data_IF_585500626490
#
_entry.id   IF_585500626490
#
_cell.length_a   1.000
_cell.length_b   1.000
_cell.length_c   1.000
_cell.angle_alpha   90.00
_cell.angle_beta   90.00
_cell.angle_gamma   90.00
#
_symmetry.space_group_name_H-M   'P 1'
#
loop_
_entity.id
_entity.type
_entity.pdbx_description
1 polymer ?
#
# COMPACT_ATOMS: atom_id res chain seq x y z
N UNK A 1 5.86 11.72 0.19
CA UNK A 1 7.42 11.36 -0.03
C UNK A 1 8.16 12.08 -1.19
N UNK A 2 7.38 12.17 -2.56
CA UNK A 2 8.09 12.80 -3.48
C UNK A 2 8.68 14.71 -3.23
N UNK A 3 7.67 15.14 -2.49
CA UNK A 3 7.83 16.72 -1.63
C UNK A 3 8.88 16.68 -0.81
N UNK A 4 9.36 15.09 -0.47
CA UNK A 4 10.52 14.97 1.17
C UNK A 4 11.99 15.08 0.06
N UNK A 5 11.89 15.04 -1.26
CA UNK A 5 13.22 14.56 -2.01
C UNK A 5 13.00 12.89 -2.35
N UNK A 6 12.39 12.46 -2.42
CA UNK A 6 12.64 10.90 -2.46
C UNK A 6 11.64 10.45 -3.69
N UNK A 7 12.87 9.46 -4.49
CA UNK A 7 12.50 8.64 -5.71
C UNK A 7 11.32 7.71 -5.53
N UNK A 8 9.87 8.33 -5.85
CA UNK A 8 8.97 7.32 -5.29
C UNK A 8 8.51 6.42 -6.89
N UNK A 9 8.32 5.19 -6.47
CA UNK A 9 7.41 4.39 -7.58
C UNK A 9 6.07 3.92 -6.68
N UNK A 10 5.02 4.26 -7.48
CA UNK A 10 3.33 3.45 -6.42
C UNK A 10 3.37 2.35 -7.88
N UNK A 11 3.06 1.27 -6.78
CA UNK A 11 2.67 0.04 -7.75
C UNK A 11 1.03 0.01 -7.07
N UNK A 12 0.13 -0.19 -7.71
CA UNK A 12 -1.24 -0.91 -8.28
C UNK A 12 -1.27 -2.04 -8.43
N UNK A 13 -1.39 -3.16 -7.18
CA UNK A 13 -1.15 -3.99 -6.92
C UNK A 13 -3.08 -4.94 -6.57
N UNK A 14 -4.03 -4.06 -7.10
CA UNK A 14 -5.15 -4.60 -7.05
C UNK A 14 -5.23 -4.65 -8.40
N UNK A 15 -4.41 -5.61 -9.10
CA UNK A 15 -4.63 -6.15 -11.07
C UNK A 15 -5.76 -6.41 -11.21
N UNK A 16 -6.63 -6.67 -10.51
CA UNK A 16 -8.69 -6.49 -11.37
C UNK A 16 -9.15 -5.46 -11.76
N UNK A 17 -8.75 -4.12 -10.44
CA UNK A 17 -9.25 -3.43 -10.64
C UNK A 17 -8.63 -1.78 -10.75
N UNK A 18 -7.87 -1.71 -11.53
CA UNK A 18 -6.61 -0.63 -11.48
C UNK A 18 -7.48 0.81 -10.95
N UNK A 19 -7.02 1.65 -10.23
CA UNK A 19 -7.56 2.55 -9.67
C UNK A 19 -6.41 4.14 -9.92
N UNK A 20 -5.40 3.89 -9.50
CA UNK A 20 -4.56 4.75 -9.43
C UNK A 20 -3.89 5.86 -10.95
N UNK A 21 -4.38 5.18 -12.30
CA UNK A 21 -4.51 5.33 -12.91
C UNK A 21 -5.38 6.86 -13.47
N UNK A 22 -6.84 6.21 -13.30
CA UNK A 22 -8.37 6.69 -13.03
C UNK A 22 -7.83 7.77 -12.13
N UNK A 23 -7.58 7.78 -11.10
CA UNK A 23 -7.40 8.74 -9.94
C UNK A 23 -6.27 10.12 -10.05
N UNK A 24 -5.80 9.95 -10.89
CA UNK A 24 -4.67 10.47 -11.51
C UNK A 24 -4.93 11.05 -13.03
N UNK A 25 -5.39 10.50 -13.69
CA UNK A 25 -6.38 11.03 -15.21
C UNK A 25 -5.36 10.64 -15.97
N UNK A 26 -4.75 9.52 -15.62
CA UNK A 26 -3.63 8.07 -16.61
C UNK A 26 -4.23 7.75 -17.73
N UNK A 27 -3.80 7.79 -18.93
CA UNK A 27 -4.45 6.37 -19.37
C UNK A 27 -3.12 5.60 -20.35
N UNK A 28 -2.36 4.92 -19.19
CA UNK A 28 -1.11 4.02 -19.81
C UNK A 28 -1.64 3.21 -21.24
N UNK A 29 -0.56 2.69 -21.86
CA UNK A 29 -1.18 2.26 -23.09
C UNK A 29 -0.45 0.85 -22.62
N UNK A 30 0.11 0.73 -21.82
CA UNK A 30 0.89 0.07 -21.61
C UNK A 30 0.63 -0.79 -19.85
N UNK A 31 0.71 -1.83 -19.09
CA UNK A 31 1.09 -2.19 -18.02
C UNK A 31 1.62 -3.52 -17.91
N UNK A 32 1.58 -3.54 -16.63
CA UNK A 32 1.90 -5.10 -15.63
C UNK A 32 2.21 -6.06 -16.40
N UNK A 33 0.79 -6.35 -17.03
CA UNK A 33 0.45 -7.13 -17.85
C UNK A 33 1.64 -8.21 -19.03
N UNK A 34 1.11 -6.89 -19.72
CA UNK A 34 2.40 -7.00 -20.60
C UNK A 34 3.75 -7.44 -20.48
N UNK A 35 4.14 -7.02 -19.46
CA UNK A 35 5.85 -7.53 -19.22
C UNK A 35 5.28 -8.93 -18.50
N UNK A 36 4.49 -9.47 -17.64
CA UNK A 36 3.72 -10.96 -17.49
C UNK A 36 3.66 -11.83 -18.74
N UNK A 37 3.79 -11.60 -19.77
CA UNK A 37 3.50 -11.83 -21.11
C UNK A 37 4.54 -12.16 -21.86
N UNK A 38 5.74 -11.48 -21.22
CA UNK A 38 6.86 -11.37 -22.01
C UNK A 38 6.86 -10.13 -23.08
N UNK A 39 5.86 -9.56 -23.08
CA UNK A 39 5.78 -8.57 -24.40
C UNK A 39 6.87 -7.08 -24.52
N UNK A 40 6.74 -6.71 -22.84
CA UNK A 40 7.78 -5.92 -22.24
C UNK A 40 8.21 -5.94 -21.67
N UNK A 41 9.37 -4.57 -21.28
CA UNK A 41 10.50 -4.73 -20.25
C UNK A 41 9.92 -3.43 -19.37
N UNK A 42 9.50 -4.18 -18.09
CA UNK A 42 9.12 -3.23 -16.68
C UNK A 42 9.74 -1.78 -16.89
N UNK A 43 10.62 -1.48 -17.17
CA UNK A 43 10.78 0.26 -17.60
C UNK A 43 10.04 0.53 -18.91
N UNK A 44 9.66 -0.03 -19.52
CA UNK A 44 8.64 0.11 -20.92
C UNK A 44 7.18 0.26 -20.15
N UNK A 45 6.61 -0.06 -19.45
CA UNK A 45 5.36 0.25 -19.00
C UNK A 45 5.79 1.04 -17.66
N UNK A 46 6.12 1.76 -17.29
CA UNK A 46 6.50 2.50 -15.88
C UNK A 46 5.71 4.04 -16.75
N UNK A 47 4.90 4.61 -15.79
CA UNK A 47 4.71 5.95 -16.24
C UNK A 47 4.75 7.28 -15.58
N UNK A 48 5.26 8.05 -15.56
CA UNK A 48 5.43 9.41 -15.27
C UNK A 48 3.85 9.92 -14.60
N UNK A 49 3.77 10.02 -12.59
CA UNK A 49 2.72 10.69 -12.14
C UNK A 49 3.08 12.02 -11.92
N UNK A 50 2.00 12.57 -11.20
CA UNK A 50 2.21 13.88 -10.36
C UNK A 50 3.53 13.77 -9.54
N UNK A 51 4.45 15.47 -10.16
CA UNK A 51 5.61 15.28 -9.43
C UNK A 51 6.86 14.77 -10.07
N UNK A 52 7.41 13.81 -9.43
CA UNK A 52 8.42 12.89 -9.50
C UNK A 52 8.40 11.32 -9.66
N UNK A 53 6.86 11.30 -9.12
CA UNK A 53 6.41 10.09 -8.68
C UNK A 53 6.27 9.00 -10.22
N UNK A 54 6.78 8.14 -9.91
CA UNK A 54 6.65 6.84 -10.89
C UNK A 54 5.84 6.04 -10.18
N UNK A 55 4.88 5.48 -11.67
CA UNK A 55 3.78 5.16 -11.89
C UNK A 55 3.67 3.35 -12.64
N UNK A 56 3.58 2.23 -11.67
CA UNK A 56 3.47 0.72 -12.37
C UNK A 56 1.90 0.68 -12.28
N UNK A 57 0.95 1.04 -13.99
CA UNK A 57 0.07 0.31 -13.81
C UNK A 57 -0.36 -0.72 -13.32
N UNK A 58 -1.53 -1.24 -13.07
CA UNK A 58 -2.09 -2.57 -12.86
C UNK A 58 -2.83 -3.19 -14.26
N UNK A 59 -3.44 -4.12 -14.28
CA UNK A 59 -3.99 -3.97 -15.62
C UNK A 59 -5.76 -3.98 -14.71
N UNK A 60 -6.51 -3.68 -15.44
CA UNK A 60 -8.19 -3.50 -15.50
C UNK A 60 -9.00 -4.33 -16.20
N UNK A 61 -9.46 -4.84 -15.13
CA UNK A 61 -10.87 -5.81 -16.36
C UNK A 61 -10.19 -7.03 -16.52
N UNK A 62 -8.66 -7.75 -16.38
CA UNK A 62 -8.14 -8.97 -16.83
C UNK A 62 -8.46 -10.29 -15.81
N UNK A 63 -9.60 -10.77 -15.81
CA UNK A 63 -9.71 -11.90 -14.81
C UNK A 63 -8.04 -12.54 -14.38
N UNK A 64 -7.43 -12.72 -15.13
CA UNK A 64 -6.61 -13.69 -15.59
C UNK A 64 -5.23 -13.64 -14.14
N UNK A 65 -5.11 -11.96 -14.26
CA UNK A 65 -4.19 -11.55 -13.58
C UNK A 65 -4.66 -11.36 -11.77
N UNK A 66 -6.00 -11.26 -11.71
CA UNK A 66 -6.51 -11.20 -10.30
C UNK A 66 -5.62 -12.32 -9.18
N UNK A 67 -5.14 -13.20 -9.48
CA UNK A 67 -4.51 -14.41 -9.18
C UNK A 67 -3.31 -14.61 -10.23
N UNK A 68 -1.70 -14.35 -9.83
CA UNK A 68 -0.61 -14.51 -10.41
C UNK A 68 -0.26 -15.66 -10.02
N UNK A 69 0.31 -16.48 -11.25
CA UNK A 69 0.83 -17.48 -10.95
C UNK A 69 1.93 -17.47 -10.16
N UNK A 70 2.44 -18.42 -9.51
CA UNK A 70 3.71 -18.69 -8.84
C UNK A 70 5.59 -18.20 -9.28
N UNK A 71 5.17 -18.40 -10.70
CA UNK A 71 6.12 -18.27 -12.00
C UNK A 71 6.33 -16.60 -11.86
N UNK A 72 4.58 -15.64 -12.37
CA UNK A 72 4.42 -14.45 -12.32
C UNK A 72 4.83 -13.74 -10.85
N UNK A 73 4.83 -14.28 -9.60
CA UNK A 73 5.19 -13.68 -8.74
C UNK A 73 6.93 -13.33 -8.41
N UNK A 74 7.50 -14.61 -9.27
CA UNK A 74 8.63 -14.49 -8.65
C UNK A 74 9.51 -13.50 -9.74
N UNK A 75 8.87 -13.45 -10.94
CA UNK A 75 9.17 -12.54 -11.87
C UNK A 75 9.15 -11.19 -11.50
N UNK A 76 7.67 -11.18 -10.73
CA UNK A 76 7.42 -9.60 -10.26
C UNK A 76 8.42 -9.34 -9.60
N UNK A 77 9.32 -9.80 -8.82
CA UNK A 77 10.01 -9.80 -7.81
C UNK A 77 11.19 -9.30 -8.33
N UNK A 78 11.57 -10.36 -8.86
CA UNK A 78 13.03 -9.96 -9.38
C UNK A 78 12.91 -8.86 -10.66
N UNK A 79 11.92 -8.43 -11.11
CA UNK A 79 11.98 -6.65 -11.40
C UNK A 79 11.79 -5.81 -10.55
N UNK A 80 10.93 -6.01 -9.64
CA UNK A 80 11.36 -4.82 -8.29
C UNK A 80 12.71 -4.87 -8.12
N UNK A 81 13.59 -5.82 -7.88
CA UNK A 81 14.72 -5.65 -7.44
C UNK A 81 15.51 -5.31 -8.53
N UNK A 82 15.50 -5.05 -9.46
CA UNK A 82 15.94 -4.26 -10.79
C UNK A 82 15.66 -2.59 -10.49
N UNK A 83 14.96 -2.21 -10.34
CA UNK A 83 14.39 -0.58 -9.83
C UNK A 83 15.30 -0.61 -8.29
N UNK A 84 15.50 -1.13 -7.67
CA UNK A 84 16.31 -1.13 -6.12
C UNK A 84 16.73 0.36 -6.27
N UNK A 85 17.89 0.14 -7.16
CA UNK A 85 18.92 1.35 -7.05
C UNK A 85 18.51 2.54 -7.11
N UNK A 86 17.12 2.55 -8.15
CA UNK A 86 16.14 3.58 -8.50
C UNK A 86 15.18 3.99 -7.78
N UNK A 87 14.78 3.89 -6.62
CA UNK A 87 13.58 4.28 -5.32
C UNK A 87 14.20 4.33 -4.38
N UNK A 88 13.70 4.77 -3.90
CA UNK A 88 14.35 5.48 -2.16
C UNK A 88 12.71 4.38 -1.71
N UNK A 89 11.41 4.92 -2.22
CA UNK A 89 9.98 4.32 -1.77
C UNK A 89 9.59 3.60 -2.70
N UNK A 90 8.88 2.34 -2.36
CA UNK A 90 7.84 1.93 -2.89
C UNK A 90 6.62 1.69 -2.18
N UNK A 91 5.55 2.23 -2.75
CA UNK A 91 4.08 2.41 -2.26
C UNK A 91 3.70 1.37 -2.78
N UNK A 92 3.16 0.03 -2.68
CA UNK A 92 2.34 -1.13 -2.66
C UNK A 92 0.56 -0.77 -2.53
N UNK A 93 0.28 -0.11 -3.20
CA UNK A 93 -1.37 -0.14 -3.19
C UNK A 93 -1.90 -1.67 -3.54
N UNK A 94 -2.61 -1.99 -2.10
CA UNK A 94 -3.56 -3.72 -2.15
C UNK A 94 -4.87 -3.54 -1.99
N UNK A 95 -5.01 -4.12 -3.03
CA UNK A 95 -6.74 -4.53 -3.19
C UNK A 95 -7.23 -4.49 -1.90
N UNK A 96 -8.79 -4.53 -1.68
CA UNK A 96 -9.52 -4.92 -0.14
C UNK A 96 -9.39 -6.32 -0.19
N UNK A 97 -9.84 -6.93 1.12
CA UNK A 97 -10.18 -8.19 1.67
C UNK A 97 -8.70 -8.67 1.95
N UNK A 98 -8.64 -10.44 1.76
CA UNK A 98 -7.67 -11.27 1.83
C UNK A 98 -7.41 -12.15 0.79
N UNK A 99 -7.56 -11.70 -0.67
CA UNK A 99 -7.30 -12.72 -1.58
C UNK A 99 -5.62 -13.09 -1.54
N UNK A 100 -5.18 -13.93 -2.33
CA UNK A 100 -3.65 -14.49 -2.53
C UNK A 100 -3.05 -13.31 -2.40
N UNK A 101 -3.17 -12.94 -3.55
CA UNK A 101 -2.79 -11.55 -4.34
C UNK A 101 -2.69 -10.03 -3.19
N UNK A 102 -3.58 -9.83 -2.54
CA UNK A 102 -3.41 -9.19 -1.07
C UNK A 102 -2.12 -9.25 -0.72
N UNK A 103 -2.33 -10.61 0.20
CA UNK A 103 -1.82 -11.71 1.25
C UNK A 103 -0.22 -11.33 1.30
N UNK A 104 0.31 -11.38 -0.76
CA UNK A 104 1.65 -12.16 -1.37
C UNK A 104 2.33 -10.34 -0.89
N UNK A 105 1.52 -9.40 -1.47
CA UNK A 105 2.34 -8.29 -1.34
C UNK A 105 2.06 -7.82 -0.07
N UNK A 106 1.49 -8.17 0.52
CA UNK A 106 1.26 -7.39 2.57
C UNK A 106 2.80 -8.06 2.70
N UNK A 107 2.77 -9.55 2.43
CA UNK A 107 4.13 -10.41 2.84
C UNK A 107 5.34 -9.76 2.44
N UNK A 108 5.38 -8.95 1.06
CA UNK A 108 6.41 -8.57 -0.04
C UNK A 108 6.65 -7.61 1.02
N UNK A 109 5.93 -6.18 1.73
CA UNK A 109 6.29 -5.68 1.74
C UNK A 109 7.36 -5.25 3.31
N UNK A 110 7.84 -4.35 3.49
CA UNK A 110 9.05 -4.54 4.62
C UNK A 110 7.91 -3.75 6.18
N UNK A 111 7.17 -2.75 5.35
CA UNK A 111 6.07 -2.28 6.17
C UNK A 111 4.63 -2.86 6.16
N UNK A 112 3.91 -2.69 7.00
CA UNK A 112 2.89 -2.99 6.54
C UNK A 112 1.43 -1.81 7.29
N UNK A 113 1.12 -1.08 6.23
CA UNK A 113 0.40 -0.08 7.23
C UNK A 113 -1.30 -0.58 6.59
N UNK A 114 -2.07 -0.52 7.52
CA UNK A 114 -3.52 -0.90 7.76
C UNK A 114 -4.26 0.44 7.73
N UNK A 115 -5.18 0.62 6.86
CA UNK A 115 -5.93 1.98 6.99
C UNK A 115 -7.17 1.69 7.55
N UNK A 116 -7.72 2.59 8.49
CA UNK A 116 -9.03 1.83 9.30
C UNK A 116 -9.99 3.20 9.41
N UNK A 117 -11.20 3.13 9.06
CA UNK A 117 -12.10 4.54 8.92
C UNK A 117 -13.28 4.19 10.25
N UNK A 118 -13.96 4.98 10.57
CA UNK A 118 -14.68 5.31 12.31
C UNK A 118 -15.76 4.07 11.82
N UNK A 119 -16.10 3.15 10.36
CA UNK A 119 -17.18 2.86 10.42
C UNK A 119 -16.86 1.14 10.91
N UNK A 120 -17.78 0.55 11.35
CA UNK A 120 -17.49 -0.75 12.55
C UNK A 120 -17.26 -2.02 11.79
N UNK A 121 -17.51 -1.93 10.21
CA UNK A 121 -17.30 -3.02 8.87
C UNK A 121 -15.65 -2.35 8.81
N UNK A 122 -15.03 -1.21 8.28
CA UNK A 122 -13.30 -1.37 8.41
C UNK A 122 -12.98 -1.91 9.46
N UNK A 123 -13.50 -1.61 10.65
CA UNK A 123 -12.67 -2.31 12.05
C UNK A 123 -12.59 -3.58 11.89
N UNK A 124 -13.37 -4.14 11.33
CA UNK A 124 -13.93 -5.97 11.13
C UNK A 124 -12.81 -6.31 9.96
N UNK A 125 -13.42 -5.74 8.80
CA UNK A 125 -12.08 -6.57 8.13
C UNK A 125 -10.77 -6.42 8.01
N UNK A 126 -10.35 -4.63 8.55
CA UNK A 126 -8.60 -5.02 9.54
C UNK A 126 -8.51 -5.58 9.90
N UNK A 127 -8.99 -5.98 11.32
CA UNK A 127 -8.98 -6.89 12.22
C UNK A 127 -8.77 -8.53 11.41
N UNK A 128 -9.29 -8.96 10.83
CA UNK A 128 -9.51 -10.19 9.70
C UNK A 128 -8.75 -10.02 9.10
N UNK A 129 -7.72 -9.01 8.42
CA UNK A 129 -6.69 -9.06 7.49
C UNK A 129 -5.66 -9.29 8.67
N UNK A 130 -5.63 -8.33 9.36
CA UNK A 130 -4.72 -8.75 10.63
C UNK A 130 -4.45 -9.96 11.17
N UNK A 131 -5.67 -10.74 12.09
CA UNK A 131 -5.60 -12.16 11.94
C UNK A 131 -5.11 -12.93 11.29
N UNK A 132 -5.42 -12.59 9.81
CA UNK A 132 -5.33 -13.96 8.86
C UNK A 132 -3.35 -13.54 8.67
N UNK A 133 -2.48 -12.63 8.51
CA UNK A 133 -1.42 -12.12 8.44
C UNK A 133 -0.56 -12.87 9.63
N UNK A 134 -1.37 -12.63 10.55
CA UNK A 134 -0.77 -12.92 11.86
C UNK A 134 -0.61 -14.71 11.98
N UNK A 135 -1.67 -15.13 12.21
CA UNK A 135 -1.95 -17.07 11.79
C UNK A 135 -1.64 -17.64 11.21
N UNK A 136 -1.46 -17.62 9.60
CA UNK A 136 -1.07 -18.32 8.72
C UNK A 136 0.32 -17.75 8.35
N UNK A 137 0.79 -16.71 8.62
CA UNK A 137 2.15 -16.25 7.93
C UNK A 137 3.34 -15.58 9.09
N UNK A 138 2.97 -15.39 9.98
CA UNK A 138 3.32 -15.43 11.67
C UNK A 138 4.08 -13.53 11.79
N UNK A 139 3.02 -12.97 10.71
CA UNK A 139 3.49 -11.43 11.00
C UNK A 139 3.18 -11.16 12.10
N UNK A 140 3.72 -10.14 12.91
CA UNK A 140 3.59 -9.46 13.97
C UNK A 140 3.27 -8.25 14.37
N UNK A 141 3.85 -7.72 13.03
CA UNK A 141 3.97 -5.80 13.55
C UNK A 141 3.18 -5.11 12.60
N UNK A 142 2.96 -3.98 12.86
CA UNK A 142 1.29 -3.29 11.47
C UNK A 142 1.31 -2.04 12.12
N UNK A 143 1.59 -1.37 11.41
CA UNK A 143 1.12 0.03 11.46
C UNK A 143 -0.36 0.21 11.03
N UNK A 144 -1.01 1.39 12.29
CA UNK A 144 -2.42 1.61 11.59
C UNK A 144 -2.30 2.93 11.41
N UNK A 145 -3.29 3.38 10.27
CA UNK A 145 -3.63 4.37 10.07
C UNK A 145 -5.06 4.71 9.96
N UNK A 146 -5.64 6.23 10.61
CA UNK A 146 -6.91 6.04 10.73
C UNK A 146 -7.14 6.99 9.83
N UNK A 147 -8.63 6.94 8.87
CA UNK A 147 -8.44 7.79 7.86
C UNK A 147 -10.28 8.47 8.00
N UNK A 148 -10.57 9.47 7.73
CA UNK A 148 -11.52 10.28 7.73
C UNK A 148 -12.24 10.46 8.87
N UNK A 149 -11.31 10.89 9.48
CA UNK A 149 -11.87 10.97 11.29
C UNK A 149 -11.97 12.59 11.52
N UNK A 150 -13.04 12.46 12.46
CA UNK A 150 -13.09 14.34 12.75
C UNK A 150 -11.72 15.04 13.18
N UNK A 151 -11.02 14.08 13.90
CA UNK A 151 -9.94 14.80 14.76
C UNK A 151 -8.97 13.19 14.97
N UNK A 152 -7.74 13.79 15.85
CA UNK A 152 -6.85 13.28 15.95
C UNK A 152 -7.24 11.92 17.30
N UNK A 153 -7.58 12.57 18.21
CA UNK A 153 -8.50 12.07 19.58
C UNK A 153 -9.51 10.80 18.69
N UNK A 154 -10.19 11.19 17.59
CA UNK A 154 -11.10 10.18 17.83
C UNK A 154 -10.43 8.81 16.79
N UNK A 155 -9.50 9.36 15.83
CA UNK A 155 -8.14 8.69 15.63
C UNK A 155 -7.81 7.66 16.05
N UNK A 156 -7.04 8.22 17.40
CA UNK A 156 -6.68 7.49 18.54
C UNK A 156 -7.65 6.49 19.27
N UNK A 157 -8.77 7.14 19.67
CA UNK A 157 -9.79 5.87 20.10
C UNK A 157 -10.23 4.59 19.11
N UNK A 158 -10.19 4.78 17.69
CA UNK A 158 -10.83 3.68 16.92
C UNK A 158 -9.60 2.94 16.94
N UNK A 159 -8.05 3.08 16.64
CA UNK A 159 -6.77 2.60 17.24
C UNK A 159 -6.63 1.78 18.74
N UNK A 160 -6.98 2.09 19.66
CA UNK A 160 -7.15 2.32 20.87
C UNK A 160 -8.15 0.77 20.49
N UNK A 161 -9.62 0.59 20.11
CA UNK A 161 -10.43 -0.68 19.83
C UNK A 161 -10.20 -1.42 19.16
N UNK A 162 -9.26 -1.49 17.96
CA UNK A 162 -8.66 -2.59 17.37
C UNK A 162 -7.12 -3.28 17.86
N UNK A 163 -6.70 -2.13 18.57
CA UNK A 163 -5.94 -2.78 19.59
C UNK A 163 -5.91 -3.68 20.47
N UNK A 164 -7.23 -3.16 21.10
CA UNK A 164 -7.39 -3.95 22.47
C UNK A 164 -8.17 -5.36 21.75
N UNK A 165 -8.80 -5.67 20.36
CA UNK A 165 -9.18 -6.86 19.88
C UNK A 165 -7.82 -7.54 19.45
N UNK A 166 -7.15 -7.22 19.14
CA UNK A 166 -5.99 -7.49 18.40
C UNK A 166 -5.21 -8.50 19.96
N UNK A 167 -5.06 -7.87 20.79
CA UNK A 167 -4.38 -8.24 22.14
C UNK A 167 -4.70 -8.91 22.54
N UNK A 168 -6.23 -9.15 23.12
CA UNK A 168 -6.77 -10.06 23.33
C UNK A 168 -6.71 -11.62 22.64
N UNK A 169 -6.81 -11.78 21.44
CA UNK A 169 -7.05 -12.29 20.92
C UNK A 169 -5.27 -13.31 19.88
N UNK A 170 -4.87 -12.11 20.25
CA UNK A 170 -3.51 -12.38 18.76
C UNK A 170 -1.65 -12.21 19.95
N UNK A 171 -1.34 -13.46 20.83
CA UNK A 171 -0.52 -12.73 21.69
C UNK A 171 0.79 -12.78 20.78
N UNK A 172 1.62 -11.51 21.67
CA UNK A 172 2.68 -10.76 21.26
C UNK A 172 2.39 -10.23 19.48
N UNK A 173 1.50 -9.73 19.27
CA UNK A 173 1.11 -9.03 18.18
C UNK A 173 1.85 -7.44 18.64
N UNK A 174 2.49 -6.72 17.41
CA UNK A 174 2.57 -5.47 17.50
C UNK A 174 1.91 -4.22 16.51
N UNK A 175 1.46 -3.54 17.40
CA UNK A 175 0.63 -2.14 16.46
C UNK A 175 0.74 -0.89 17.26
N UNK A 176 1.53 -0.24 15.84
CA UNK A 176 1.57 1.24 16.31
C UNK A 176 0.89 2.54 15.57
N UNK A 177 0.30 3.00 16.63
CA UNK A 177 -0.23 4.45 15.90
C UNK A 177 0.32 4.84 14.88
N UNK A 178 0.33 4.91 13.26
CA UNK A 178 0.74 6.24 12.64
C UNK A 178 0.42 7.71 12.62
N UNK A 179 -1.04 7.66 12.52
CA UNK A 179 -1.75 9.07 12.71
C UNK A 179 -2.99 9.09 11.98
N UNK A 180 -3.32 9.99 12.09
CA UNK A 180 -4.78 9.74 11.60
C UNK A 180 -5.06 11.17 10.29
N UNK A 181 -5.50 10.76 9.19
CA UNK A 181 -5.82 11.68 8.14
C UNK A 181 -7.44 12.29 8.20
N UNK A 182 -8.11 14.08 8.72
CA UNK A 182 -9.05 14.23 8.93
C UNK A 182 -9.88 14.00 7.42
N UNK A 183 -11.15 14.01 7.81
CA UNK A 183 -12.29 14.12 7.11
C UNK A 183 -11.77 15.69 6.35
N UNK A 184 -12.09 15.23 5.02
CA UNK A 184 -11.89 16.48 3.89
C UNK A 184 -12.94 16.81 2.90
N UNK A 185 -13.61 17.36 2.22
CA UNK A 185 -14.57 17.23 0.93
C UNK A 185 -13.67 17.26 0.14
N UNK A 186 -12.62 18.07 0.55
CA UNK A 186 -11.91 18.10 -0.84
C UNK A 186 -10.85 16.78 -1.65
N UNK A 187 -10.86 15.94 -0.88
CA UNK A 187 -10.19 14.92 -1.40
C UNK A 187 -11.72 14.51 -2.78
N UNK A 188 -12.47 14.23 -2.02
CA UNK A 188 -13.64 13.65 -3.44
C UNK A 188 -13.47 14.76 -5.09
N UNK A 189 -13.45 16.43 -4.34
CA UNK A 189 -13.60 16.87 -5.45
C UNK A 189 -12.35 16.57 -6.55
N UNK A 190 -11.37 16.23 -5.85
CA UNK A 190 -9.75 15.94 -6.36
C UNK A 190 -9.72 14.63 -7.08
N UNK A 191 -10.34 13.46 -6.46
CA UNK A 191 -10.77 12.52 -6.62
C UNK A 191 -11.61 12.47 -8.25
N UNK A 192 -12.46 13.31 -7.96
CA UNK A 192 -13.42 13.55 -9.69
C UNK A 192 -12.81 14.59 -10.77
N UNK A 193 -11.86 15.60 -10.42
CA UNK A 193 -10.95 15.99 -10.75
C UNK A 193 -10.12 14.97 -11.32
N UNK A 194 -9.76 13.72 -11.18
CA UNK A 194 -8.90 12.85 -11.57
C UNK A 194 -7.30 13.65 -10.81
N UNK A 195 -7.33 14.38 -10.20
CA UNK A 195 -5.69 14.95 -9.94
C UNK A 195 -4.94 14.70 -8.83
N UNK A 196 -4.10 14.37 -8.29
CA UNK A 196 -3.24 14.27 -6.98
C UNK A 196 -4.15 15.21 -6.45
N UNK A 197 -4.56 15.13 -4.61
CA UNK A 197 -4.88 15.83 -4.06
C UNK A 197 -4.17 16.71 -3.30
N UNK A 198 -3.03 16.37 -3.28
CA UNK A 198 -2.15 17.83 -2.86
C UNK A 198 -1.85 18.63 -3.80
N UNK A 199 -1.86 18.15 -5.19
CA UNK A 199 -1.89 18.94 -5.99
C UNK A 199 -2.53 20.19 -6.39
N UNK A 200 -3.97 20.02 -6.24
CA UNK A 200 -4.74 20.88 -6.09
C UNK A 200 -5.66 21.46 -4.50
N UNK A 201 -5.32 20.61 -3.05
CA UNK A 201 -5.40 21.42 -2.38
C UNK A 201 -4.45 21.23 -1.57
N UNK A 202 -3.58 22.02 -1.62
CA UNK A 202 -1.92 21.84 -1.19
C UNK A 202 -2.05 22.43 0.61
N UNK A 203 -3.42 23.37 0.78
CA UNK A 203 -3.48 23.95 2.22
C UNK A 203 -3.88 23.65 2.75
N UNK A 204 -4.85 22.36 2.35
CA UNK A 204 -6.37 21.49 3.54
C UNK A 204 -5.18 21.23 4.43
N UNK A 205 -6.40 20.64 5.51
CA UNK A 205 -5.95 20.31 6.89
C UNK A 205 -5.67 18.49 6.61
N UNK A 206 -6.30 17.82 5.33
CA UNK A 206 -5.82 16.71 4.95
C UNK A 206 -4.36 16.62 4.61
N UNK A 207 -4.21 17.29 3.79
CA UNK A 207 -3.12 17.91 3.02
C UNK A 207 -1.49 17.94 3.96
N UNK A 208 -1.69 18.68 5.10
CA UNK A 208 -1.32 18.61 6.19
C UNK A 208 -1.03 17.40 6.62
N UNK A 209 -1.86 17.07 7.25
CA UNK A 209 -1.64 15.48 7.67
C UNK A 209 -0.59 14.11 6.43
N UNK A 210 -1.30 14.21 5.63
CA UNK A 210 -0.39 13.06 4.59
C UNK A 210 1.23 14.08 4.78
N UNK A 211 1.56 15.28 4.88
CA UNK A 211 2.43 15.55 4.85
C UNK A 211 3.40 15.02 6.32
N UNK A 212 2.74 15.19 6.96
CA UNK A 212 2.94 14.90 8.58
C UNK A 212 3.51 13.35 8.60
N UNK A 213 2.47 12.43 7.90
CA UNK A 213 2.27 11.57 7.61
C UNK A 213 3.62 10.54 7.09
N UNK A 214 3.93 10.97 5.89
CA UNK A 214 5.31 10.91 5.18
C UNK A 214 6.64 11.10 5.74
N UNK A 215 6.77 12.57 6.98
CA UNK A 215 7.61 12.43 7.66
C UNK A 215 7.98 11.48 8.89
N UNK A 216 6.66 11.24 9.40
CA UNK A 216 6.79 10.15 10.10
C UNK A 216 7.70 8.71 9.57
N UNK A 217 6.85 8.56 8.55
CA UNK A 217 7.10 6.99 7.95
C UNK A 217 8.52 6.93 7.88
N UNK A 218 8.90 8.35 7.36
CA UNK A 218 10.55 8.42 7.07
C UNK A 218 11.36 8.45 7.92
N UNK A 219 11.22 8.90 9.07
CA UNK A 219 11.78 8.95 10.77
C UNK A 219 11.94 7.38 11.17
N UNK A 220 10.81 6.90 11.08
CA UNK A 220 11.05 5.41 11.92
C UNK A 220 11.02 4.61 10.50
N UNK A 221 12.51 4.17 10.49
CA UNK A 221 12.92 3.02 9.85
C UNK A 221 12.43 1.42 9.74
N UNK A 222 11.95 0.42 8.66
CA UNK A 222 11.56 -0.47 8.97
C UNK A 222 12.08 -1.49 9.88
N UNK A 223 11.26 -2.19 10.60
CA UNK A 223 11.38 -2.95 11.31
C UNK A 223 12.10 -4.31 10.55
N UNK A 224 13.62 -3.96 10.74
CA UNK A 224 14.32 -5.60 9.65
C UNK A 224 14.08 -6.30 9.92
N UNK A 225 13.38 -7.40 10.05
CA UNK A 225 13.72 -9.29 10.28
C UNK A 225 15.18 -9.74 8.76
N UNK A 226 15.84 -9.41 9.81
CA UNK A 226 17.19 -9.93 8.67
C UNK A 226 16.59 -10.89 8.13
N UNK A 227 17.25 -10.43 6.84
CA UNK A 227 17.32 -11.25 5.69
C UNK A 227 17.24 -10.50 4.49
N UNK A 228 17.98 -10.34 3.35
CA UNK A 228 17.93 -10.20 2.02
C UNK A 228 16.79 -10.51 1.55
N UNK A 229 16.09 -9.37 0.64
CA UNK A 229 14.87 -9.84 -0.13
C UNK A 229 14.61 -11.82 -0.51
N UNK A 230 15.68 -11.83 -1.45
CA UNK A 230 16.05 -13.19 -1.75
C UNK A 230 15.68 -14.37 -0.50
N UNK A 231 16.28 -13.93 0.75
CA UNK A 231 15.93 -15.37 1.83
C UNK A 231 14.98 -15.11 2.40
N UNK A 232 13.96 -13.75 2.74
CA UNK A 232 12.52 -13.64 2.45
C UNK A 232 11.44 -14.68 2.10
N UNK A 233 11.98 -14.56 0.56
CA UNK A 233 11.49 -15.09 -0.63
C UNK A 233 11.14 -16.67 -0.63
N UNK A 234 12.51 -17.25 -0.49
CA UNK A 234 12.57 -18.63 -0.10
C UNK A 234 11.67 -19.70 0.75
N UNK A 235 11.45 -18.83 2.21
CA UNK A 235 10.67 -18.66 2.65
C UNK A 235 9.19 -18.74 2.96
N UNK A 236 9.30 -18.39 1.62
CA UNK A 236 7.44 -18.13 1.45
C UNK A 236 6.90 -18.86 0.36
N UNK A 237 8.01 -19.54 -0.52
CA UNK A 237 7.43 -20.94 -1.81
C UNK A 237 8.02 -21.87 -0.86
N UNK A 238 8.52 -22.15 0.49
CA UNK A 238 8.19 -23.63 1.23
C UNK A 238 7.25 -23.77 2.08
N UNK A 239 5.91 -22.70 1.93
CA UNK A 239 4.54 -22.67 3.03
C UNK A 239 3.38 -23.10 1.98
#
# INVERSE_FOLDING_TARGET
FDRLGKRVLIMDADLGLANIDILLGLTPRQNIGHVLEGKKRLREVLVDGPGNVRIMPACSGVQELTRLTDDQKLLLLEMLDELESEIDVLLIDTGAGISDTVLYFNLAAQEKIVVVTPEPTSLTDAYALIKVLYTRHGERHFKILTNSVEDESKGKAIFAKISKVADHFLDGISMDYLGSIPYDPNITKAVIQQRAFLEVFPQSVAAKAFMLLAQRIQKSPPHVNHGTVQFFWKRLLRT
#
